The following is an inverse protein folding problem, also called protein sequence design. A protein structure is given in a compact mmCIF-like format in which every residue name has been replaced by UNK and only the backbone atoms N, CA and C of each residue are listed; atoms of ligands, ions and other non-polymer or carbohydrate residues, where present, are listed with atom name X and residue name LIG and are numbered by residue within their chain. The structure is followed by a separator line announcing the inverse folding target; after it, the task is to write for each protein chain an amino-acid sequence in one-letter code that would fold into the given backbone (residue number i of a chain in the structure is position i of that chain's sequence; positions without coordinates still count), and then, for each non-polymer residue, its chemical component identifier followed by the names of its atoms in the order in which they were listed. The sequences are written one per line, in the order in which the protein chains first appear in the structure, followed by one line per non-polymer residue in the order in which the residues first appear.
data_IF_408958709729
#
_entry.id   IF_408958709729
#
_cell.length_a   1.000
_cell.length_b   1.000
_cell.length_c   1.000
_cell.angle_alpha   90.00
_cell.angle_beta   90.00
_cell.angle_gamma   90.00
#
_symmetry.space_group_name_H-M   'P 1'
#
loop_
_entity.id
_entity.type
_entity.pdbx_description
1 polymer ?
#
# COMPACT_ATOMS: atom_id res chain seq x y z
N UNK A 1 23.70 17.27 -28.95
CA UNK A 1 23.32 17.49 -27.65
C UNK A 1 22.42 16.39 -27.60
N UNK A 2 22.74 15.42 -26.79
CA UNK A 2 21.67 14.08 -26.77
C UNK A 2 21.09 14.33 -25.73
N UNK A 3 19.45 14.82 -26.01
CA UNK A 3 18.70 14.33 -24.81
C UNK A 3 18.29 13.42 -24.45
N UNK A 4 19.06 13.03 -22.75
CA UNK A 4 18.70 11.81 -22.46
C UNK A 4 17.25 12.15 -22.13
N UNK A 5 16.29 10.73 -22.92
CA UNK A 5 15.11 11.22 -21.97
C UNK A 5 14.76 10.51 -21.03
N UNK A 6 14.71 12.10 -19.83
CA UNK A 6 14.32 11.69 -18.81
C UNK A 6 13.00 10.96 -18.52
N UNK A 7 13.19 9.27 -18.42
CA UNK A 7 12.03 8.60 -18.37
C UNK A 7 11.88 8.65 -16.90
N UNK A 8 10.88 9.65 -17.02
CA UNK A 8 10.06 9.86 -15.43
C UNK A 8 9.31 8.56 -15.00
N UNK A 9 9.89 7.87 -14.82
CA UNK A 9 9.27 6.59 -13.88
C UNK A 9 8.27 6.97 -12.72
N UNK A 10 7.37 7.53 -12.92
CA UNK A 10 6.23 7.97 -12.33
C UNK A 10 6.90 6.82 -10.63
N UNK A 11 6.86 7.41 -9.89
CA UNK A 11 6.94 6.26 -8.48
C UNK A 11 5.51 5.64 -8.20
N UNK A 12 5.26 4.85 -9.13
CA UNK A 12 3.85 3.92 -8.88
C UNK A 12 3.48 3.14 -7.63
N UNK A 13 4.70 3.14 -6.75
CA UNK A 13 4.59 2.52 -5.19
C UNK A 13 4.29 3.52 -4.06
N UNK A 14 4.37 4.68 -4.75
CA UNK A 14 3.67 5.38 -3.75
C UNK A 14 1.96 5.66 -3.86
N UNK A 15 1.15 6.00 -5.06
CA UNK A 15 0.18 6.01 -4.96
C UNK A 15 -1.08 4.69 -4.69
N UNK A 16 -0.30 3.14 -5.23
CA UNK A 16 -0.36 1.81 -4.70
C UNK A 16 -0.19 1.53 -3.21
N UNK A 17 0.62 2.29 -2.55
CA UNK A 17 1.13 1.68 -0.74
C UNK A 17 -0.13 2.43 -0.51
N UNK A 18 -0.36 3.77 -0.76
CA UNK A 18 -1.78 4.53 -0.02
C UNK A 18 -2.95 3.51 -0.48
N UNK A 19 -3.31 3.37 -1.75
CA UNK A 19 -4.58 2.61 -1.69
C UNK A 19 -4.53 1.08 -1.04
N UNK A 20 -3.85 0.57 -1.47
CA UNK A 20 -3.43 -0.88 -0.39
C UNK A 20 -3.58 -0.41 1.03
N UNK A 21 -2.74 0.25 1.55
CA UNK A 21 -3.21 0.55 2.64
C UNK A 21 -4.42 1.13 3.51
N UNK A 22 -5.07 1.94 2.27
CA UNK A 22 -6.58 2.79 3.16
C UNK A 22 -7.32 1.15 2.82
N UNK A 23 -7.29 -0.40 1.94
CA UNK A 23 -8.03 -1.04 1.54
C UNK A 23 -8.04 -1.76 3.03
N UNK A 24 -6.46 -2.10 3.32
CA UNK A 24 -6.56 -2.91 4.07
C UNK A 24 -7.22 -2.23 5.90
N UNK A 25 -7.16 -1.22 5.86
CA UNK A 25 -8.12 -0.53 7.26
C UNK A 25 -9.16 -0.40 7.22
N UNK A 26 -9.73 -0.09 5.49
CA UNK A 26 -10.98 -0.98 4.97
C UNK A 26 -11.84 -2.29 5.64
N UNK A 27 -10.94 -3.48 5.31
CA UNK A 27 -10.93 -4.50 5.51
C UNK A 27 -10.98 -5.24 7.24
N UNK A 28 -10.07 -3.83 7.95
CA UNK A 28 -9.92 -4.12 9.51
C UNK A 28 -11.30 -3.52 9.92
N UNK A 29 -11.66 -2.59 9.20
CA UNK A 29 -13.32 -1.56 10.18
C UNK A 29 -14.17 -3.09 9.32
N UNK A 30 -14.25 -3.25 8.32
CA UNK A 30 -15.40 -4.09 8.21
C UNK A 30 -15.94 -4.80 9.36
N UNK A 31 -15.07 -5.94 10.32
CA UNK A 31 -16.39 -6.56 11.32
C UNK A 31 -16.73 -5.88 12.05
N UNK A 32 -16.17 -4.62 12.73
CA UNK A 32 -17.40 -3.72 13.18
C UNK A 32 -18.62 -3.03 13.01
N UNK A 33 -18.49 -3.22 11.48
CA UNK A 33 -19.72 -2.54 10.50
C UNK A 33 -20.71 -3.96 10.40
N UNK A 34 -20.31 -5.10 9.56
CA UNK A 34 -20.69 -6.28 9.14
C UNK A 34 -20.90 -7.12 10.16
N UNK A 35 -22.07 -7.87 10.24
CA UNK A 35 -21.81 -9.37 11.15
C UNK A 35 -20.97 -10.26 10.12
N UNK A 36 -20.10 -10.24 10.61
CA UNK A 36 -18.92 -11.14 9.84
C UNK A 36 -18.85 -12.51 10.42
N UNK A 37 -19.00 -13.69 10.07
CA UNK A 37 -18.99 -15.56 10.97
C UNK A 37 -17.65 -15.43 11.34
N UNK A 38 -18.04 -15.65 12.79
CA UNK A 38 -16.63 -15.88 13.59
C UNK A 38 -14.97 -16.70 13.13
N UNK A 39 -15.76 -17.62 12.22
CA UNK A 39 -14.54 -18.24 11.02
C UNK A 39 -14.30 -17.42 10.08
N UNK A 40 -14.88 -16.47 9.29
CA UNK A 40 -14.12 -15.53 8.75
C UNK A 40 -13.42 -13.83 9.32
N UNK A 41 -14.22 -14.01 10.60
CA UNK A 41 -12.94 -12.56 11.32
C UNK A 41 -11.60 -12.77 11.56
N UNK A 42 -11.44 -14.04 11.52
CA UNK A 42 -9.93 -14.54 11.44
C UNK A 42 -8.98 -13.85 10.20
N UNK A 43 -9.49 -14.51 9.13
CA UNK A 43 -9.10 -14.10 8.02
C UNK A 43 -8.98 -13.18 7.34
N UNK A 44 -10.35 -12.17 7.76
CA UNK A 44 -10.44 -10.54 7.61
C UNK A 44 -9.62 -9.85 8.05
N UNK A 45 -9.06 -10.54 9.38
CA UNK A 45 -7.79 -9.53 10.63
C UNK A 45 -6.58 -9.89 9.64
N UNK A 46 -6.18 -11.01 9.54
CA UNK A 46 -4.62 -11.21 8.72
C UNK A 46 -4.78 -10.51 7.27
N UNK A 47 -5.80 -10.20 6.95
CA UNK A 47 -5.48 -9.91 5.40
C UNK A 47 -5.69 -8.40 5.61
N UNK A 48 -6.42 -7.47 6.23
CA UNK A 48 -6.30 -6.48 6.78
C UNK A 48 -5.28 -6.23 7.43
N UNK A 49 -4.33 -7.09 7.95
CA UNK A 49 -2.88 -6.32 8.52
C UNK A 49 -2.28 -6.39 7.55
N UNK A 50 -2.52 -7.47 7.00
CA UNK A 50 -1.30 -7.65 5.27
C UNK A 50 -1.42 -6.88 4.43
N UNK A 51 -2.13 -6.33 4.09
CA UNK A 51 -2.55 -5.59 3.29
C UNK A 51 -2.35 -3.89 3.76
N UNK A 52 -2.61 -3.49 4.87
CA UNK A 52 -2.17 -2.73 6.04
C UNK A 52 -0.81 -2.14 6.22
N UNK A 53 0.14 -3.16 6.52
CA UNK A 53 1.67 -3.51 6.43
C UNK A 53 2.54 -3.11 4.90
N UNK A 54 1.95 -4.40 4.39
CA UNK A 54 2.33 -4.26 2.54
C UNK A 54 2.07 -2.92 2.26
N UNK A 55 1.10 -2.37 2.40
CA UNK A 55 0.82 -0.64 1.69
C UNK A 55 1.62 0.29 2.47
N UNK A 56 1.48 0.11 3.84
CA UNK A 56 2.85 1.00 4.90
C UNK A 56 4.22 0.90 3.94
N UNK A 57 4.51 -0.25 4.06
CA UNK A 57 5.82 -0.86 3.68
C UNK A 57 6.35 -0.74 2.19
N UNK A 58 5.49 -0.79 1.01
CA UNK A 58 5.48 0.00 -0.74
C UNK A 58 5.69 1.81 -0.17
N UNK A 59 4.66 1.98 0.30
CA UNK A 59 4.92 3.82 0.46
C UNK A 59 6.40 4.26 0.94
N UNK A 60 6.73 3.08 2.53
CA UNK A 60 7.63 4.16 2.98
C UNK A 60 8.94 3.40 1.97
N UNK A 61 9.11 2.65 0.96
CA UNK A 61 9.64 2.14 -0.20
C UNK A 61 10.24 3.64 -1.61
N UNK A 62 8.66 3.52 -1.84
CA UNK A 62 8.10 4.38 -2.46
C UNK A 62 8.85 6.38 -2.24
N UNK A 63 8.34 6.42 -1.09
CA UNK A 63 8.79 7.80 -0.68
C UNK A 63 10.49 7.84 -0.74
N UNK A 64 11.52 6.71 -0.21
CA UNK A 64 12.69 6.34 0.33
C UNK A 64 13.33 6.16 -1.05
N UNK A 65 12.86 5.95 -2.26
CA UNK A 65 13.35 5.98 -3.89
C UNK A 65 13.04 7.37 -4.33
N UNK A 66 11.53 8.13 -4.31
CA UNK A 66 11.62 9.60 -4.44
C UNK A 66 12.91 10.43 -3.64
N UNK A 67 13.34 10.48 -2.65
CA UNK A 67 14.20 11.01 -2.01
C UNK A 67 15.66 10.34 -2.47
N UNK A 68 15.90 9.50 -3.16
CA UNK A 68 17.56 9.50 -4.23
C UNK A 68 16.90 10.12 -5.97
N UNK A 69 16.90 10.85 -6.29
CA UNK A 69 17.02 11.44 -7.34
C UNK A 69 18.73 11.82 -7.63
N UNK A 70 19.55 10.76 -7.30
CA UNK A 70 20.90 11.04 -7.85
C UNK A 70 21.89 9.62 -7.69
N UNK A 71 22.07 8.93 -8.29
CA UNK A 71 22.99 8.36 -8.89
C UNK A 71 23.39 8.17 -10.43
#
# INVERSE_FOLDING_TARGET
MHEKPTEYRLPIAVPNGIILALIGVLVLVTPMVEAVEPSKLRMNIIAGVVMTVGGLASLLWGLRQTRRPGA
#
